data_IF_868347587945
#
_entry.id   IF_868347587945
#
_cell.length_a   1.000
_cell.length_b   1.000
_cell.length_c   1.000
_cell.angle_alpha   90.00
_cell.angle_beta   90.00
_cell.angle_gamma   90.00
#
_symmetry.space_group_name_H-M   'P 1'
#
loop_
_entity.id
_entity.type
_entity.pdbx_description
1 polymer ?
#
# COMPACT_ATOMS: atom_id res chain seq x y z
N UNK A 1 27.81 -7.40 7.52
CA UNK A 1 27.09 -7.38 5.92
C UNK A 1 27.60 -6.83 5.12
N UNK A 2 28.15 -7.62 3.69
CA UNK A 2 28.20 -6.86 2.52
C UNK A 2 26.90 -6.33 2.53
N UNK A 3 26.67 -4.90 2.38
CA UNK A 3 26.06 -3.79 2.64
C UNK A 3 25.40 -3.07 0.99
N UNK A 4 25.73 -4.34 -0.07
CA UNK A 4 25.43 -3.93 -1.25
C UNK A 4 24.56 -4.97 -1.88
N UNK A 5 23.44 -4.07 -1.55
CA UNK A 5 22.15 -4.42 -2.06
C UNK A 5 21.97 -4.46 -4.07
N UNK A 6 22.14 -5.78 -4.60
CA UNK A 6 22.17 -6.08 -5.79
C UNK A 6 21.10 -4.86 -6.86
N UNK A 7 21.43 -4.31 -7.74
CA UNK A 7 20.51 -3.59 -8.85
C UNK A 7 20.48 -4.40 -10.12
N UNK A 8 19.19 -4.84 -10.47
CA UNK A 8 18.47 -5.63 -11.79
C UNK A 8 17.58 -4.44 -12.29
N UNK A 9 17.52 -4.69 -13.58
CA UNK A 9 16.82 -4.10 -14.33
C UNK A 9 16.02 -5.41 -15.59
N UNK A 10 15.10 -4.82 -15.57
CA UNK A 10 13.70 -5.84 -16.19
C UNK A 10 13.24 -5.13 -17.05
N UNK A 11 13.46 -5.43 -18.36
CA UNK A 11 11.93 -4.53 -19.34
C UNK A 11 11.57 -6.08 -19.84
N UNK A 12 10.11 -6.21 -19.96
CA UNK A 12 9.44 -6.92 -20.57
C UNK A 12 7.71 -6.01 -21.61
N UNK A 13 7.72 -6.85 -21.66
CA UNK A 13 6.19 -6.49 -22.85
C UNK A 13 5.15 -6.71 -21.59
N UNK A 14 4.78 -7.57 -21.16
CA UNK A 14 3.53 -7.52 -20.81
C UNK A 14 3.88 -7.87 -18.76
N UNK A 15 2.92 -7.11 -18.14
CA UNK A 15 2.85 -7.57 -16.53
C UNK A 15 3.41 -8.64 -15.92
N UNK A 16 2.94 -9.98 -16.72
CA UNK A 16 3.31 -11.38 -15.98
C UNK A 16 4.42 -11.51 -15.96
N UNK A 17 5.40 -10.95 -17.24
CA UNK A 17 6.71 -11.62 -17.96
C UNK A 17 7.34 -10.58 -17.28
N UNK A 18 7.03 -9.42 -17.13
CA UNK A 18 7.87 -8.65 -15.74
C UNK A 18 7.66 -9.15 -14.51
N UNK A 19 7.11 -9.60 -14.20
CA UNK A 19 6.54 -10.51 -12.85
C UNK A 19 7.93 -11.72 -12.88
N UNK A 20 7.38 -12.79 -13.44
CA UNK A 20 7.93 -13.95 -13.86
C UNK A 20 9.61 -13.70 -13.82
N UNK A 21 10.25 -12.39 -14.76
CA UNK A 21 11.65 -12.30 -14.82
C UNK A 21 12.10 -11.47 -13.82
N UNK A 22 11.17 -11.28 -13.03
CA UNK A 22 11.87 -10.10 -11.41
C UNK A 22 11.91 -11.69 -10.47
N UNK A 23 11.04 -12.57 -10.38
CA UNK A 23 11.30 -13.49 -9.41
C UNK A 23 12.58 -13.87 -9.68
N UNK A 24 12.51 -14.42 -11.21
CA UNK A 24 13.89 -15.02 -11.55
C UNK A 24 15.28 -14.94 -11.02
N UNK A 25 14.78 -13.24 -11.38
CA UNK A 25 16.22 -12.47 -11.23
C UNK A 25 16.28 -12.37 -10.22
N UNK A 26 15.80 -11.77 -9.19
CA UNK A 26 16.11 -12.23 -7.62
C UNK A 26 16.66 -13.21 -7.27
N UNK A 27 15.58 -14.82 -7.45
CA UNK A 27 16.12 -15.54 -7.17
C UNK A 27 18.29 -15.67 -7.31
N UNK A 28 18.34 -15.14 -8.80
CA UNK A 28 19.55 -15.73 -9.02
C UNK A 28 20.60 -14.77 -8.65
N UNK A 29 20.36 -13.40 -8.47
CA UNK A 29 21.25 -11.92 -8.24
C UNK A 29 20.86 -12.11 -6.78
N UNK A 30 20.16 -11.85 -6.04
CA UNK A 30 19.68 -11.51 -4.88
C UNK A 30 20.82 -11.58 -3.74
N UNK A 31 20.71 -10.89 -2.49
CA UNK A 31 21.30 -11.26 -1.55
C UNK A 31 20.30 -11.56 -0.40
N UNK A 32 20.99 -12.54 0.49
CA UNK A 32 20.58 -12.99 1.58
C UNK A 32 20.16 -12.23 3.11
N UNK A 33 19.20 -11.79 2.97
CA UNK A 33 18.88 -10.40 3.94
C UNK A 33 17.56 -10.80 5.25
N UNK A 34 18.14 -10.67 6.20
CA UNK A 34 17.70 -10.39 7.65
C UNK A 34 16.27 -9.50 7.69
N UNK A 35 15.27 -9.53 7.83
CA UNK A 35 14.34 -8.88 7.47
C UNK A 35 13.66 -8.50 9.28
N UNK A 36 12.78 -8.03 9.22
CA UNK A 36 11.53 -7.66 10.26
C UNK A 36 10.27 -8.86 10.09
N UNK A 37 10.13 -9.92 8.95
CA UNK A 37 9.43 -10.55 8.60
C UNK A 37 9.60 -11.82 9.03
N UNK A 38 11.02 -12.21 8.94
CA UNK A 38 11.79 -13.16 9.33
C UNK A 38 11.89 -14.09 10.38
N UNK A 39 10.53 -15.48 10.31
CA UNK A 39 10.57 -16.65 11.32
C UNK A 39 11.71 -17.42 11.73
N UNK A 40 11.98 -17.90 12.45
CA UNK A 40 12.65 -18.84 13.04
C UNK A 40 12.85 -20.08 12.38
N UNK A 41 13.81 -20.54 11.84
CA UNK A 41 13.99 -21.72 10.93
C UNK A 41 13.51 -21.59 9.69
N UNK A 42 13.04 -20.09 9.43
CA UNK A 42 13.00 -20.47 7.55
C UNK A 42 13.65 -19.54 7.11
N UNK A 43 14.52 -20.09 5.69
CA UNK A 43 15.17 -19.13 5.12
C UNK A 43 15.58 -18.06 4.86
N UNK A 44 16.46 -17.28 4.72
CA UNK A 44 16.04 -15.60 5.07
C UNK A 44 15.74 -14.95 3.53
N UNK A 45 14.79 -13.69 3.48
CA UNK A 45 14.73 -12.99 2.47
C UNK A 45 15.83 -12.84 1.46
N UNK A 46 15.20 -12.95 0.47
CA UNK A 46 16.21 -12.59 -0.50
C UNK A 46 15.93 -10.97 -1.15
N UNK A 47 16.86 -10.10 -1.25
CA UNK A 47 16.76 -8.48 -1.77
C UNK A 47 17.38 -8.01 -2.99
N UNK A 48 16.92 -7.07 -3.77
CA UNK A 48 17.61 -6.51 -4.91
C UNK A 48 16.77 -5.06 -4.83
N UNK A 49 17.42 -3.97 -4.99
CA UNK A 49 16.81 -3.03 -5.98
C UNK A 49 16.34 -3.21 -7.13
N UNK A 50 15.25 -3.55 -7.50
CA UNK A 50 14.53 -3.19 -9.05
C UNK A 50 13.98 -1.87 -9.84
N UNK A 51 14.40 -1.70 -11.04
CA UNK A 51 13.82 -1.12 -12.40
C UNK A 51 13.29 -1.91 -13.34
N UNK A 52 11.96 -1.47 -13.29
CA UNK A 52 11.29 -2.95 -13.87
C UNK A 52 10.07 -1.65 -14.76
N UNK A 53 10.59 -2.11 -16.30
CA UNK A 53 9.68 -1.62 -17.05
C UNK A 53 8.84 -2.18 -17.77
N UNK A 54 7.32 -2.19 -18.11
CA UNK A 54 6.46 -3.20 -18.62
C UNK A 54 6.11 -1.93 -20.40
N UNK A 55 6.01 -2.40 -21.24
CA UNK A 55 5.82 -1.59 -22.26
C UNK A 55 4.68 -1.51 -22.43
N UNK A 56 4.04 -2.45 -22.26
CA UNK A 56 2.42 -2.88 -23.13
C UNK A 56 1.70 -3.62 -21.41
N UNK A 57 1.10 -2.29 -20.46
CA UNK A 57 1.09 -3.32 -19.24
C UNK A 57 -0.63 -3.57 -19.68
N UNK A 58 -1.20 -3.14 -20.39
CA UNK A 58 -2.76 -3.43 -20.70
C UNK A 58 -2.98 -4.56 -21.81
N UNK A 59 -1.52 -5.04 -22.28
CA UNK A 59 -1.67 -6.38 -23.15
C UNK A 59 -1.51 -7.32 -22.27
N UNK A 60 -2.67 -8.97 -22.66
CA UNK A 60 -3.04 -9.55 -22.31
C UNK A 60 -1.68 -10.69 -22.38
N UNK A 61 -1.48 -11.81 -21.35
CA UNK A 61 -2.70 -11.65 -20.28
C UNK A 61 -1.80 -10.58 -18.80
N UNK A 62 -3.07 -9.78 -18.23
CA UNK A 62 -2.54 -8.64 -17.24
C UNK A 62 -2.03 -9.77 -15.99
N UNK A 63 -2.43 -10.56 -15.67
CA UNK A 63 -2.04 -11.10 -13.97
C UNK A 63 -1.25 -12.51 -14.12
N UNK A 64 -0.32 -12.69 -13.65
CA UNK A 64 0.51 -13.55 -13.70
C UNK A 64 0.26 -14.41 -12.73
N UNK A 65 0.10 -15.92 -13.60
CA UNK A 65 -0.54 -16.79 -12.98
C UNK A 65 -0.56 -17.66 -11.21
N UNK A 66 0.69 -17.69 -10.75
CA UNK A 66 1.09 -17.45 -9.42
C UNK A 66 0.91 -15.79 -8.75
N UNK A 67 -0.21 -16.18 -8.20
CA UNK A 67 -0.76 -14.72 -7.47
C UNK A 67 -0.93 -15.34 -6.17
N UNK A 68 -0.17 -14.60 -5.47
CA UNK A 68 -0.30 -14.76 -3.74
C UNK A 68 -2.10 -15.05 -3.71
N UNK A 69 -2.16 -15.93 -2.97
CA UNK A 69 -3.74 -15.50 -2.28
C UNK A 69 -5.27 -16.17 -3.02
N UNK A 70 -4.60 -16.35 -4.27
CA UNK A 70 -5.38 -16.99 -5.32
C UNK A 70 -6.27 -15.70 -5.83
N UNK A 71 -7.66 -16.47 -6.37
CA UNK A 71 -8.10 -15.53 -7.55
C UNK A 71 -9.31 -14.57 -6.15
N UNK A 72 -9.87 -15.08 -5.52
CA UNK A 72 -10.70 -14.63 -4.03
C UNK A 72 -9.77 -13.83 -3.63
N UNK A 73 -8.42 -13.72 -3.04
CA UNK A 73 -7.80 -12.24 -2.45
C UNK A 73 -7.64 -11.51 -3.45
N UNK A 74 -7.64 -11.57 -4.69
CA UNK A 74 -7.28 -10.57 -6.30
C UNK A 74 -8.66 -10.27 -5.75
N UNK A 75 -9.57 -10.51 -5.99
CA UNK A 75 -11.18 -10.07 -6.14
C UNK A 75 -11.07 -9.26 -4.98
N UNK A 76 -10.86 -9.41 -3.84
CA UNK A 76 -10.71 -9.02 -2.30
C UNK A 76 -10.43 -7.74 -2.82
N UNK A 77 -9.32 -7.69 -3.18
CA UNK A 77 -7.67 -6.52 -3.23
C UNK A 77 -8.54 -5.33 -4.27
N UNK A 78 -9.03 -6.15 -5.12
CA UNK A 78 -9.50 -5.17 -6.31
C UNK A 78 -10.34 -4.16 -5.74
N UNK A 79 -11.84 -5.29 -5.12
CA UNK A 79 -12.80 -4.19 -3.96
C UNK A 79 -11.73 -3.60 -2.79
N UNK A 80 -10.80 -3.58 -2.48
CA UNK A 80 -10.49 -2.68 -1.70
C UNK A 80 -10.27 -1.05 -2.18
N UNK A 81 -9.38 -1.34 -3.36
CA UNK A 81 -8.81 -0.30 -4.30
C UNK A 81 -10.18 0.59 -4.66
N UNK A 82 -11.21 -0.17 -5.01
CA UNK A 82 -12.88 0.33 -5.30
C UNK A 82 -13.51 0.96 -4.06
N UNK A 83 -12.50 0.94 -2.59
CA UNK A 83 -12.95 1.52 -2.04
C UNK A 83 -14.24 1.00 -0.42
N UNK A 84 -14.51 -0.56 -1.51
CA UNK A 84 -15.50 -1.23 -0.52
C UNK A 84 -14.86 -1.60 1.08
N UNK A 85 -13.90 -1.75 1.39
CA UNK A 85 -12.89 -2.32 2.14
C UNK A 85 -13.02 -1.00 2.93
N UNK A 86 -13.43 0.22 2.78
CA UNK A 86 -12.97 1.58 3.75
C UNK A 86 -13.49 1.39 5.52
N UNK A 87 -15.25 0.63 5.51
CA UNK A 87 -15.37 0.71 6.44
C UNK A 87 -14.89 -0.71 7.52
N UNK A 88 -13.67 -1.24 7.28
CA UNK A 88 -13.36 -1.80 8.20
C UNK A 88 -11.85 -1.95 8.38
N UNK A 89 -11.56 -0.47 8.47
CA UNK A 89 -10.43 0.01 9.60
C UNK A 89 -10.63 0.23 10.65
N UNK A 90 -9.57 -0.16 11.37
CA UNK A 90 -9.52 -0.13 12.51
C UNK A 90 -9.53 1.62 13.73
N UNK A 91 -9.89 1.36 14.61
CA UNK A 91 -9.22 2.76 15.43
C UNK A 91 -7.99 2.63 16.00
N UNK A 92 -6.97 3.72 15.22
CA UNK A 92 -5.49 3.59 15.73
C UNK A 92 -5.33 3.69 16.93
N UNK A 93 -5.57 4.16 17.83
CA UNK A 93 -6.00 3.48 19.41
C UNK A 93 -6.41 2.93 19.99
N UNK A 94 -7.02 1.91 19.40
CA UNK A 94 -7.95 0.63 20.16
C UNK A 94 -6.74 -0.47 19.76
N UNK A 95 -5.98 -1.01 20.56
CA UNK A 95 -4.90 -2.06 20.31
C UNK A 95 -5.44 -3.37 20.10
N UNK A 96 -6.67 -3.60 20.47
CA UNK A 96 -7.77 -4.60 20.43
C UNK A 96 -8.18 -4.63 19.29
N UNK A 97 -8.16 -3.49 18.79
CA UNK A 97 -8.92 -3.53 17.41
C UNK A 97 -8.19 -4.15 15.74
N UNK A 98 -8.25 -5.04 15.46
CA UNK A 98 -7.82 -6.03 14.69
C UNK A 98 -7.72 -5.74 13.27
N UNK A 99 -8.82 -4.89 12.92
CA UNK A 99 -9.18 -4.61 11.43
C UNK A 99 -8.20 -4.14 10.77
N UNK A 100 -8.07 -3.48 9.42
CA UNK A 100 -6.71 -3.13 8.55
C UNK A 100 -6.53 -1.76 9.34
N UNK A 101 -5.27 -1.59 9.46
CA UNK A 101 -4.65 -0.32 9.64
C UNK A 101 -5.09 0.75 8.86
N UNK A 102 -5.35 0.47 7.42
CA UNK A 102 -5.75 1.21 6.36
C UNK A 102 -6.06 0.61 5.05
N UNK A 103 -7.27 1.29 4.52
CA UNK A 103 -7.31 0.72 2.78
C UNK A 103 -6.16 1.56 1.54
N UNK A 104 -5.71 0.77 0.54
CA UNK A 104 -4.77 1.96 -0.71
C UNK A 104 -6.05 2.56 -1.07
N UNK A 105 -7.14 2.27 -0.99
CA UNK A 105 -8.12 3.54 -1.83
C UNK A 105 -8.23 4.60 -0.59
N UNK A 106 -8.28 4.90 0.87
CA UNK A 106 -8.72 5.81 1.59
C UNK A 106 -7.01 6.47 1.43
N UNK A 107 -5.90 6.12 1.35
CA UNK A 107 -4.19 6.24 1.47
C UNK A 107 -4.32 7.03 -0.08
N UNK A 108 -5.15 7.03 -0.72
CA UNK A 108 -5.44 7.58 -2.33
C UNK A 108 -6.26 8.72 -2.39
N UNK A 109 -7.11 8.41 -1.94
CA UNK A 109 -8.77 9.27 -1.96
C UNK A 109 -9.07 10.28 -0.70
N UNK A 110 -8.56 9.79 0.32
CA UNK A 110 -8.27 10.41 1.74
C UNK A 110 -7.19 10.34 2.61
N UNK A 111 -6.30 11.01 1.95
CA UNK A 111 -4.70 11.04 2.15
C UNK A 111 -4.97 11.70 3.52
N UNK A 112 -3.90 11.50 4.95
CA UNK A 112 -3.94 12.30 6.04
C UNK A 112 -5.57 12.01 6.84
N UNK A 113 -5.77 10.92 6.50
CA UNK A 113 -6.98 10.78 7.85
C UNK A 113 -6.73 9.38 8.48
N UNK A 114 -6.61 9.11 9.29
CA UNK A 114 -7.44 8.27 10.20
C UNK A 114 -8.70 8.02 11.12
N UNK A 115 -8.78 6.96 11.90
CA UNK A 115 -10.04 6.46 12.92
C UNK A 115 -9.46 6.81 13.81
N UNK A 116 -10.32 7.08 15.31
CA UNK A 116 -9.83 6.74 16.34
C UNK A 116 -11.55 6.58 17.04
N UNK A 117 -11.25 5.93 18.58
CA UNK A 117 -12.17 5.40 19.27
C UNK A 117 -12.15 6.95 20.33
N UNK A 118 -13.48 7.48 20.27
CA UNK A 118 -13.56 8.29 21.46
C UNK A 118 -14.23 8.73 22.30
N UNK A 119 -14.38 8.67 23.84
CA UNK A 119 -15.20 8.59 24.97
C UNK A 119 -15.97 10.09 25.24
N UNK A 120 -17.02 10.45 24.96
CA UNK A 120 -18.13 11.00 25.42
C UNK A 120 -18.78 11.52 26.39
N UNK A 121 -18.78 12.38 27.35
CA UNK A 121 -19.70 12.46 28.54
C UNK A 121 -20.81 12.79 27.76
N UNK A 122 -22.08 12.29 27.81
CA UNK A 122 -23.46 13.40 27.69
C UNK A 122 -23.58 14.07 28.38
N UNK A 123 -24.28 14.81 28.29
CA UNK A 123 -24.55 16.41 28.86
C UNK A 123 -25.38 16.14 30.44
N UNK A 124 -25.89 14.92 30.77
CA UNK A 124 -26.61 13.96 31.58
C UNK A 124 -25.71 13.05 32.38
N UNK A 125 -24.34 13.34 32.12
CA UNK A 125 -23.33 13.12 33.49
C UNK A 125 -23.45 11.24 33.59
N UNK A 126 -24.47 10.28 33.13
CA UNK A 126 -24.47 9.24 33.41
C UNK A 126 -24.60 8.09 32.04
N UNK A 127 -24.28 8.13 31.30
CA UNK A 127 -23.88 7.45 29.98
C UNK A 127 -22.50 8.21 29.16
N UNK A 128 -21.74 7.04 29.37
CA UNK A 128 -20.47 6.95 28.15
C UNK A 128 -21.11 6.95 26.56
N UNK A 129 -21.13 7.50 25.87
CA UNK A 129 -21.59 7.35 24.45
C UNK A 129 -19.99 7.35 23.49
N UNK A 130 -19.75 5.84 23.04
CA UNK A 130 -18.22 5.58 23.08
C UNK A 130 -18.77 6.10 21.15
N UNK A 131 -18.31 7.11 20.79
CA UNK A 131 -18.01 6.88 19.47
C UNK A 131 -16.83 6.38 18.38
N UNK A 132 -17.16 5.76 17.37
CA UNK A 132 -16.33 4.28 16.87
C UNK A 132 -15.48 4.75 15.47
N UNK A 133 -15.47 6.21 15.23
CA UNK A 133 -15.23 6.59 13.96
C UNK A 133 -15.08 7.83 14.16
N UNK A 134 -14.58 8.68 14.76
CA UNK A 134 -13.86 10.27 15.36
C UNK A 134 -12.76 10.25 13.66
N UNK A 135 -12.68 11.29 12.89
CA UNK A 135 -12.10 11.60 11.54
C UNK A 135 -11.11 12.73 12.11
N UNK A 136 -9.95 12.71 12.60
CA UNK A 136 -9.21 14.07 12.84
C UNK A 136 -8.26 14.74 11.72
N UNK A 137 -8.59 13.57 10.64
CA UNK A 137 -7.74 14.14 9.41
C UNK A 137 -8.58 14.80 8.42
N UNK A 138 -7.88 16.16 8.07
CA UNK A 138 -9.07 16.77 7.23
C UNK A 138 -9.14 16.01 5.45
N UNK A 139 -8.52 14.97 5.41
CA UNK A 139 -8.40 14.41 3.92
C UNK A 139 -8.07 14.80 2.66
N UNK A 140 -7.20 14.49 2.43
CA UNK A 140 -6.68 14.82 1.16
C UNK A 140 -7.26 13.78 -0.36
N UNK A 141 -8.00 14.25 -1.12
CA UNK A 141 -8.02 13.29 -2.34
C UNK A 141 -6.84 13.71 -3.45
N UNK A 142 -5.65 12.86 -3.12
CA UNK A 142 -4.46 12.86 -3.89
C UNK A 142 -4.88 12.86 -5.74
N UNK A 143 -5.91 11.22 -5.65
CA UNK A 143 -6.28 11.10 -6.82
C UNK A 143 -6.82 12.18 -7.90
N UNK A 144 -7.98 12.78 -7.18
CA UNK A 144 -8.38 14.21 -8.22
C UNK A 144 -7.50 15.05 -8.02
N UNK A 145 -6.60 15.45 -7.28
CA UNK A 145 -5.82 16.61 -7.43
C UNK A 145 -4.45 16.06 -8.58
N UNK A 146 -3.75 15.28 -8.86
CA UNK A 146 -3.56 14.19 -9.75
C UNK A 146 -3.95 14.68 -11.28
N UNK A 147 -5.55 13.98 -11.02
CA UNK A 147 -5.94 14.11 -12.25
C UNK A 147 -6.45 15.47 -12.80
N UNK A 148 -6.62 16.28 -11.73
CA UNK A 148 -6.73 18.31 -12.19
C UNK A 148 -5.67 18.66 -12.72
N UNK A 149 -4.29 17.76 -12.61
CA UNK A 149 -3.24 18.77 -12.87
C UNK A 149 -2.40 18.17 -14.05
N UNK A 150 -2.71 16.86 -14.61
CA UNK A 150 -1.91 16.44 -15.40
C UNK A 150 -3.38 16.87 -16.14
N UNK A 151 -4.97 16.95 -16.15
CA UNK A 151 -5.84 18.22 -17.20
C UNK A 151 -5.42 18.99 -17.84
N UNK A 152 -4.23 19.86 -16.69
CA UNK A 152 -4.37 20.99 -16.77
C UNK A 152 -2.63 21.34 -17.85
N UNK A 153 -2.07 20.45 -17.11
CA UNK A 153 -0.47 20.79 -17.38
C UNK A 153 0.33 18.83 -17.54
N UNK A 154 -0.16 18.72 -18.71
CA UNK A 154 0.38 17.22 -19.26
C UNK A 154 1.67 16.78 -18.82
N UNK A 155 2.20 17.63 -19.17
CA UNK A 155 4.13 17.86 -19.05
C UNK A 155 4.35 18.25 -17.57
N UNK A 156 3.53 17.97 -16.23
CA UNK A 156 4.19 18.51 -15.23
C UNK A 156 5.06 16.99 -14.78
N UNK A 157 5.90 17.43 -14.11
CA UNK A 157 6.80 16.48 -13.17
C UNK A 157 6.45 16.18 -12.20
N UNK A 158 5.19 16.99 -11.57
CA UNK A 158 4.92 16.89 -9.86
C UNK A 158 3.56 16.42 -9.71
N UNK A 159 3.10 15.56 -10.39
CA UNK A 159 2.23 14.26 -10.56
C UNK A 159 2.38 13.26 -9.59
N UNK A 160 2.23 13.48 -8.45
CA UNK A 160 2.79 12.24 -7.64
C UNK A 160 1.34 11.96 -6.68
N UNK A 161 1.32 11.03 -6.12
CA UNK A 161 0.85 10.26 -5.39
C UNK A 161 1.62 9.80 -3.70
N UNK A 162 1.58 9.76 -3.14
CA UNK A 162 2.40 9.24 -1.64
C UNK A 162 0.97 8.08 -0.76
N UNK A 163 1.48 7.23 -0.37
CA UNK A 163 0.75 6.37 1.01
C UNK A 163 1.23 6.49 2.34
N UNK A 164 2.40 6.84 2.53
CA UNK A 164 3.41 7.04 3.93
C UNK A 164 2.86 8.16 4.55
N UNK A 165 2.37 8.06 6.20
CA UNK A 165 1.88 9.23 6.48
C UNK A 165 2.45 8.85 7.67
N UNK A 166 3.85 10.12 7.99
CA UNK A 166 4.79 9.61 8.95
C UNK A 166 4.53 9.75 10.10
N UNK A 167 3.62 10.41 10.43
CA UNK A 167 2.71 10.62 11.68
C UNK A 167 2.06 8.97 12.17
N UNK A 168 2.00 8.13 11.44
CA UNK A 168 0.80 6.76 11.76
C UNK A 168 2.09 5.40 11.48
N UNK A 169 2.33 5.65 9.84
CA UNK A 169 3.03 4.27 9.40
C UNK A 169 4.51 4.27 10.20
N UNK A 170 4.94 4.40 11.06
CA UNK A 170 6.11 4.07 11.70
C UNK A 170 6.13 3.11 13.00
N UNK A 171 5.24 3.25 13.30
CA UNK A 171 4.91 2.35 14.32
C UNK A 171 3.35 0.85 14.00
N UNK A 172 3.14 1.08 12.62
CA UNK A 172 2.30 -0.19 12.14
C UNK A 172 2.90 -1.59 12.00
N UNK A 173 2.54 -2.22 12.31
CA UNK A 173 3.07 -3.38 12.12
C UNK A 173 2.98 -3.88 10.71
N UNK A 174 1.68 -3.73 9.87
CA UNK A 174 1.98 -3.80 8.26
C UNK A 174 2.21 -2.62 7.70
N UNK A 175 2.96 -1.73 7.23
CA UNK A 175 2.37 0.37 6.80
C UNK A 175 2.68 -0.85 5.43
N UNK A 176 2.17 0.44 4.74
CA UNK A 176 1.81 0.37 2.83
C UNK A 176 3.09 0.16 2.19
N UNK A 177 3.12 -1.29 1.70
CA UNK A 177 4.34 -1.22 0.64
C UNK A 177 4.23 -0.84 -0.63
N UNK A 178 3.19 -0.37 -1.12
CA UNK A 178 3.37 1.06 -2.10
C UNK A 178 3.71 2.42 -1.82
N UNK A 179 4.88 2.90 -1.27
CA UNK A 179 4.93 3.82 -1.02
C UNK A 179 4.70 5.15 -1.65
N UNK A 180 5.02 5.36 -2.77
CA UNK A 180 4.53 6.82 -4.05
C UNK A 180 4.19 5.96 -5.21
N UNK A 181 3.44 7.05 -6.12
CA UNK A 181 3.17 7.06 -7.07
C UNK A 181 3.32 8.16 -8.11
N UNK A 182 4.16 8.01 -9.55
CA UNK A 182 4.20 9.15 -10.11
C UNK A 182 3.57 9.45 -11.35
N UNK A 183 3.18 10.02 -11.83
CA UNK A 183 2.63 10.20 -13.35
C UNK A 183 3.16 11.10 -14.27
N UNK A 184 3.16 10.84 -15.35
CA UNK A 184 3.76 11.85 -16.10
C UNK A 184 2.70 11.37 -17.51
#
# INVERSE_FOLDING_TARGET
MKGNIPVIIIQEETLPKAYEKALVALYHNGIKIKTQYDKKGVPLSLDVTANITILDPLKQPMIHKAMPGGIDDLREYCMELEGYKDHWVKNMNDPDDTRWPYTYYSRFSDWGTWFEKRHFLNEDKNRLKINYKEKPGNGINQIKIMIDKLVKEPYSRQAQMITWMPFMDNDIYDPPCIQSAWYR
#
